data_IF_821652131450
#
_entry.id   IF_821652131450
#
_cell.length_a   1.000
_cell.length_b   1.000
_cell.length_c   1.000
_cell.angle_alpha   90.00
_cell.angle_beta   90.00
_cell.angle_gamma   90.00
#
_symmetry.space_group_name_H-M   'P 1'
#
loop_
_entity.id
_entity.type
_entity.pdbx_description
1 polymer ?
#
# COMPACT_ATOMS: atom_id res chain seq x y z
N UNK A 1 -0.64 14.16 17.29
CA UNK A 1 -2.21 13.96 17.07
C UNK A 1 -3.29 12.69 17.47
N UNK A 2 -2.15 11.45 17.83
CA UNK A 2 -2.98 9.90 17.88
C UNK A 2 -3.14 10.44 19.76
N UNK A 3 -2.07 11.03 20.46
CA UNK A 3 -1.72 10.66 21.86
C UNK A 3 -3.50 12.11 22.20
N UNK A 4 -3.27 12.99 21.33
CA UNK A 4 -4.16 13.87 21.31
C UNK A 4 -5.88 13.70 21.46
N UNK A 5 -6.53 12.80 20.47
CA UNK A 5 -7.13 12.12 19.85
C UNK A 5 -7.60 11.56 21.43
N UNK A 6 -6.91 10.76 21.13
CA UNK A 6 -7.04 9.70 22.88
C UNK A 6 -7.34 10.75 23.98
N UNK A 7 -6.52 11.76 24.23
CA UNK A 7 -7.02 12.52 25.38
C UNK A 7 -8.17 12.69 25.33
N UNK A 8 -8.91 13.16 24.29
CA UNK A 8 -9.97 13.77 23.73
C UNK A 8 -11.02 13.04 24.13
N UNK A 9 -10.68 12.06 23.45
CA UNK A 9 -11.83 10.82 23.55
C UNK A 9 -11.90 10.13 25.06
N UNK A 10 -11.37 10.28 25.86
CA UNK A 10 -11.15 9.36 27.21
C UNK A 10 -11.53 10.60 28.12
N UNK A 11 -11.47 11.78 27.81
CA UNK A 11 -11.73 13.00 29.04
C UNK A 11 -13.36 13.11 28.47
N UNK A 12 -13.77 12.52 27.37
CA UNK A 12 -15.02 12.99 27.19
C UNK A 12 -16.27 11.50 27.72
N UNK A 13 -15.58 10.56 27.36
CA UNK A 13 -15.40 9.23 27.55
C UNK A 13 -16.62 9.22 29.68
N UNK A 14 -15.06 9.68 30.31
CA UNK A 14 -15.17 9.68 31.45
C UNK A 14 -15.95 11.02 32.22
N UNK A 15 -16.49 11.88 31.14
CA UNK A 15 -17.44 12.59 31.86
C UNK A 15 -18.69 12.29 31.09
N UNK A 16 -19.20 11.63 30.32
CA UNK A 16 -20.26 10.55 29.51
C UNK A 16 -21.28 9.93 30.98
N UNK A 17 -20.41 9.59 32.14
CA UNK A 17 -20.67 8.84 32.93
C UNK A 17 -21.92 8.95 33.76
N UNK A 18 -22.85 10.45 33.57
CA UNK A 18 -23.88 10.88 34.72
C UNK A 18 -24.83 10.86 33.51
N UNK A 19 -25.31 11.25 32.10
CA UNK A 19 -26.00 11.39 31.54
C UNK A 19 -26.31 10.25 30.40
N UNK A 20 -27.52 9.74 30.08
CA UNK A 20 -27.32 8.30 29.17
C UNK A 20 -27.24 8.75 27.45
N UNK A 21 -27.71 10.43 27.59
CA UNK A 21 -27.14 10.84 26.48
C UNK A 21 -26.03 10.89 25.78
N UNK A 22 -25.05 11.66 26.55
CA UNK A 22 -23.72 11.52 26.82
C UNK A 22 -22.80 10.36 26.22
N UNK A 23 -23.23 9.11 26.78
CA UNK A 23 -23.17 7.62 26.89
C UNK A 23 -23.55 7.58 25.58
N UNK A 24 -24.50 7.83 24.96
CA UNK A 24 -24.51 7.44 23.35
C UNK A 24 -23.90 8.29 22.43
N UNK A 25 -23.78 9.23 22.33
CA UNK A 25 -22.75 10.02 22.02
C UNK A 25 -21.50 9.85 21.93
N UNK A 26 -20.70 9.38 23.18
CA UNK A 26 -19.67 8.52 23.63
C UNK A 26 -19.30 7.35 22.43
N UNK A 27 -20.52 6.39 22.81
CA UNK A 27 -20.47 5.20 22.07
C UNK A 27 -20.05 5.56 20.64
N UNK A 28 -20.72 6.40 19.92
CA UNK A 28 -21.35 7.11 18.35
C UNK A 28 -19.86 7.23 18.17
N UNK A 29 -19.34 8.37 18.88
CA UNK A 29 -18.06 9.15 17.95
C UNK A 29 -17.04 7.84 18.35
N UNK A 30 -17.40 7.19 18.97
CA UNK A 30 -16.02 5.40 19.00
C UNK A 30 -16.54 4.65 17.81
N UNK A 31 -17.52 4.00 17.26
CA UNK A 31 -18.13 3.61 16.29
C UNK A 31 -17.85 4.22 14.84
N UNK A 32 -17.32 5.86 14.93
CA UNK A 32 -17.10 6.43 14.03
C UNK A 32 -15.76 6.72 14.05
N UNK A 33 -14.74 6.51 14.58
CA UNK A 33 -13.40 6.42 14.83
C UNK A 33 -12.85 4.49 14.25
N UNK A 34 -13.93 3.95 14.96
CA UNK A 34 -13.49 2.53 14.74
C UNK A 34 -13.61 2.33 13.20
N UNK A 35 -15.04 2.66 12.48
CA UNK A 35 -15.18 2.34 10.97
C UNK A 35 -14.20 3.36 10.18
N UNK A 36 -13.74 4.08 10.05
CA UNK A 36 -12.42 5.16 10.09
C UNK A 36 -11.42 4.43 9.58
N UNK A 37 -10.59 3.80 11.35
CA UNK A 37 -9.87 3.08 11.09
C UNK A 37 -10.12 1.84 10.42
N UNK A 38 -11.27 1.18 10.78
CA UNK A 38 -11.51 -0.16 9.35
C UNK A 38 -11.14 0.09 8.21
N UNK A 39 -11.93 1.56 7.55
CA UNK A 39 -12.05 1.71 6.05
C UNK A 39 -10.06 1.96 5.89
N UNK A 40 -9.18 2.31 6.71
CA UNK A 40 -8.01 2.86 6.43
C UNK A 40 -6.99 1.63 6.59
N UNK A 41 -7.69 0.69 7.36
CA UNK A 41 -6.60 -0.70 7.45
C UNK A 41 -7.04 -1.84 5.83
N UNK A 42 -8.83 -1.31 5.48
CA UNK A 42 -8.88 -2.49 4.18
C UNK A 42 -8.08 -1.97 3.10
N UNK A 43 -7.51 -0.53 2.85
CA UNK A 43 -6.95 0.24 1.70
C UNK A 43 -4.97 -0.11 2.06
N UNK A 44 -5.04 -0.73 2.90
CA UNK A 44 -3.75 -0.71 3.70
C UNK A 44 -2.81 -2.36 2.83
N UNK A 45 -3.90 -3.20 2.70
CA UNK A 45 -3.65 -4.94 2.17
C UNK A 45 -2.53 -5.21 0.95
N UNK A 46 -3.39 -5.04 -0.25
CA UNK A 46 -2.82 -5.09 -1.31
C UNK A 46 -3.52 -3.68 -2.49
N UNK A 47 -2.21 -3.66 -3.30
CA UNK A 47 -2.45 -2.48 -4.50
C UNK A 47 -3.43 -3.33 -5.44
N UNK A 48 -4.33 -2.90 -6.32
CA UNK A 48 -4.33 -3.44 -7.48
C UNK A 48 -3.32 -2.51 -8.43
N UNK A 49 -3.05 -3.76 -9.71
CA UNK A 49 -2.41 -3.20 -10.37
C UNK A 49 -3.68 -3.09 -11.94
N UNK A 50 -3.95 -2.22 -12.49
CA UNK A 50 -5.02 -2.25 -13.86
C UNK A 50 -4.00 -1.51 -15.05
N UNK A 51 -4.26 -2.48 -15.85
CA UNK A 51 -3.45 -2.74 -17.45
C UNK A 51 -4.28 -1.58 -18.05
N UNK A 52 -3.65 -0.17 -18.58
CA UNK A 52 -4.56 0.49 -19.12
C UNK A 52 -4.26 0.09 -20.86
N UNK A 53 -4.86 1.06 -22.05
CA UNK A 53 -3.95 0.89 -23.05
C UNK A 53 -2.79 1.31 -23.45
N UNK A 54 -2.39 2.48 -22.57
CA UNK A 54 -1.17 3.02 -22.29
C UNK A 54 0.10 3.21 -21.59
N UNK A 55 -0.62 2.78 -20.21
CA UNK A 55 0.08 2.72 -19.03
C UNK A 55 -0.62 0.98 -17.89
N UNK A 56 0.54 1.05 -17.17
CA UNK A 56 0.54 0.36 -15.64
C UNK A 56 -0.25 1.58 -14.60
N UNK A 57 -1.52 1.00 -14.11
CA UNK A 57 -1.48 1.66 -13.07
C UNK A 57 -1.61 1.42 -11.74
N UNK A 58 -0.84 1.11 -10.65
CA UNK A 58 -0.95 0.39 -9.63
C UNK A 58 -1.53 1.29 -8.37
N UNK A 59 -2.95 1.24 -7.79
CA UNK A 59 -3.70 1.99 -7.17
C UNK A 59 -3.68 1.88 -5.51
N UNK A 60 -4.28 3.04 -5.18
CA UNK A 60 -4.24 3.26 -4.16
C UNK A 60 -3.34 4.55 -3.34
N UNK A 61 -3.20 4.92 -2.01
CA UNK A 61 -2.87 5.91 -1.38
C UNK A 61 -1.36 6.20 -1.82
N UNK A 62 -0.74 5.58 -1.87
CA UNK A 62 0.70 5.49 -2.27
C UNK A 62 0.80 4.91 -3.91
N UNK A 63 -0.28 5.17 -4.65
CA UNK A 63 -0.21 4.99 -5.74
C UNK A 63 0.55 5.16 -7.01
N UNK A 64 1.12 4.51 -8.18
CA UNK A 64 1.77 4.84 -8.80
C UNK A 64 1.30 5.03 -10.73
N UNK A 65 1.63 5.55 -11.26
CA UNK A 65 1.38 5.57 -12.46
C UNK A 65 2.24 5.51 -13.73
N UNK A 66 2.22 4.18 -14.60
CA UNK A 66 3.66 4.10 -15.11
C UNK A 66 3.22 4.00 -16.74
N UNK A 67 3.97 4.79 -18.07
CA UNK A 67 3.41 4.90 -18.88
C UNK A 67 4.23 3.68 -19.41
N UNK A 68 3.85 3.31 -20.82
CA UNK A 68 4.20 1.55 -21.33
C UNK A 68 5.80 2.04 -21.97
N UNK A 69 5.97 3.61 -22.55
CA UNK A 69 7.04 3.77 -23.14
C UNK A 69 8.21 3.87 -21.96
N UNK A 70 7.80 4.02 -20.51
CA UNK A 70 8.97 4.72 -19.53
C UNK A 70 9.24 3.16 -19.24
N UNK A 71 8.87 1.89 -19.29
CA UNK A 71 8.80 0.75 -18.85
C UNK A 71 10.04 -0.13 -20.14
N UNK A 72 11.42 -0.10 -19.02
CA UNK A 72 12.45 -0.45 -20.06
C UNK A 72 12.36 -2.57 -20.30
N UNK A 73 11.85 -2.68 -19.20
CA UNK A 73 11.91 -4.27 -18.62
C UNK A 73 10.89 -4.60 -18.03
N UNK A 74 10.30 -5.88 -18.40
CA UNK A 74 9.64 -6.79 -16.98
C UNK A 74 10.12 -7.99 -16.74
N UNK A 75 10.58 -8.18 -15.60
CA UNK A 75 11.18 -9.42 -14.88
C UNK A 75 9.99 -10.04 -13.66
N UNK A 76 10.32 -11.72 -13.82
CA UNK A 76 9.91 -12.33 -12.50
C UNK A 76 11.08 -12.54 -11.50
N UNK A 77 10.54 -11.84 -10.55
CA UNK A 77 11.98 -12.10 -9.52
C UNK A 77 11.35 -12.90 -8.25
N UNK A 78 12.40 -13.63 -7.95
CA UNK A 78 12.54 -14.93 -6.97
C UNK A 78 12.13 -13.61 -5.02
N UNK A 79 13.04 -12.79 -5.32
CA UNK A 79 13.93 -12.11 -3.98
C UNK A 79 13.25 -10.53 -4.19
N UNK A 80 12.71 -9.63 -3.29
CA UNK A 80 12.96 -8.33 -3.26
C UNK A 80 14.50 -7.74 -2.74
N UNK A 81 14.66 -6.94 -3.08
CA UNK A 81 15.51 -5.85 -2.59
C UNK A 81 16.00 -5.84 -1.06
N UNK A 82 16.74 -5.88 -0.80
CA UNK A 82 17.30 -5.61 0.80
C UNK A 82 17.13 -4.29 0.93
N UNK A 83 16.44 -3.93 1.75
CA UNK A 83 15.82 -2.18 2.28
C UNK A 83 16.46 -1.85 2.88
N UNK A 84 17.06 -0.88 3.32
CA UNK A 84 17.37 0.01 4.39
C UNK A 84 16.34 0.95 5.08
N UNK A 85 15.93 1.61 4.66
CA UNK A 85 14.61 2.49 5.21
C UNK A 85 13.36 3.18 4.11
N UNK A 86 13.02 3.12 4.49
CA UNK A 86 11.40 3.77 4.09
C UNK A 86 11.50 5.71 3.80
N UNK A 87 11.76 5.79 2.68
CA UNK A 87 11.46 6.79 2.56
C UNK A 87 10.42 7.93 2.45
N UNK A 88 9.04 7.37 1.66
CA UNK A 88 8.05 7.53 1.63
C UNK A 88 6.91 6.85 1.16
N UNK A 89 5.81 6.36 2.33
CA UNK A 89 4.35 5.63 2.33
C UNK A 89 4.21 4.51 3.76
N UNK A 90 4.00 3.45 3.51
CA UNK A 90 3.29 2.38 4.37
C UNK A 90 4.55 1.28 4.33
N UNK A 91 4.74 0.83 5.57
CA UNK A 91 5.59 -0.02 6.08
C UNK A 91 4.54 -0.83 6.90
N UNK A 92 3.92 -1.57 7.19
CA UNK A 92 3.49 -2.27 8.94
C UNK A 92 3.46 -4.00 8.14
N UNK A 93 4.00 -4.73 9.32
CA UNK A 93 4.24 -6.22 9.41
C UNK A 93 4.80 -6.55 7.59
N UNK A 94 3.92 -7.30 6.96
CA UNK A 94 4.31 -7.75 6.01
C UNK A 94 4.31 -7.17 4.22
N UNK A 95 3.17 -5.91 4.71
CA UNK A 95 3.21 -5.21 3.65
C UNK A 95 3.81 -4.18 3.59
N UNK A 96 4.30 -3.43 2.43
CA UNK A 96 4.79 -2.45 2.33
C UNK A 96 4.51 -1.81 0.53
N UNK A 97 4.48 -0.61 0.76
CA UNK A 97 3.94 0.62 -0.22
C UNK A 97 4.61 2.02 -0.70
N UNK A 98 5.02 2.27 -1.36
CA UNK A 98 5.84 3.45 -1.70
C UNK A 98 6.87 3.04 -2.05
N UNK A 99 7.94 4.69 -1.39
CA UNK A 99 9.75 4.70 -1.66
C UNK A 99 9.95 4.30 -0.37
N UNK A 100 11.47 3.43 -1.08
CA UNK A 100 12.45 2.76 0.08
C UNK A 100 13.45 2.95 -0.53
N UNK A 101 14.46 3.00 0.41
CA UNK A 101 15.91 3.16 0.37
C UNK A 101 16.50 1.70 0.22
N UNK A 102 17.02 0.87 -0.80
CA UNK A 102 18.16 -0.27 -0.60
C UNK A 102 19.11 0.13 -0.02
N UNK A 103 19.86 -1.30 0.38
CA UNK A 103 20.91 -1.13 1.10
C UNK A 103 22.12 -0.73 0.40
N UNK A 104 22.14 -0.88 -0.89
CA UNK A 104 22.94 -0.54 -1.97
C UNK A 104 22.69 0.53 -2.44
N UNK A 105 21.88 1.42 -1.98
CA UNK A 105 21.59 2.62 -1.76
C UNK A 105 20.80 3.22 -3.43
N UNK A 106 19.96 2.55 -3.81
CA UNK A 106 18.71 2.68 -4.80
C UNK A 106 17.81 3.26 -3.89
N UNK A 107 16.84 3.89 -4.88
CA UNK A 107 15.41 4.43 -4.44
C UNK A 107 14.93 3.16 -5.32
N UNK A 108 13.55 2.36 -4.98
CA UNK A 108 12.91 2.01 -5.20
C UNK A 108 11.54 2.09 -4.73
N UNK A 109 10.43 1.64 -5.50
CA UNK A 109 8.92 1.76 -5.35
C UNK A 109 8.62 0.17 -4.85
N UNK A 110 8.02 -0.04 -3.78
CA UNK A 110 7.59 -1.31 -3.60
C UNK A 110 6.17 -1.39 -3.22
N UNK A 111 5.20 -1.97 -3.86
CA UNK A 111 4.14 -2.51 -3.43
C UNK A 111 3.94 -4.36 -3.30
N UNK A 112 3.71 -4.66 -2.66
CA UNK A 112 4.08 -5.71 -2.21
C UNK A 112 3.55 -6.44 -0.56
N UNK A 113 3.35 -7.50 -0.60
CA UNK A 113 3.50 -8.76 0.74
C UNK A 113 4.54 -9.02 0.57
N UNK A 114 5.79 -8.82 1.68
CA UNK A 114 7.25 -9.15 1.62
C UNK A 114 7.02 -11.30 1.87
N UNK A 115 5.73 -11.84 2.57
CA UNK A 115 5.50 -12.77 2.37
C UNK A 115 5.48 -13.83 0.55
N UNK A 116 4.50 -13.08 -0.02
CA UNK A 116 4.38 -13.74 -1.21
C UNK A 116 5.98 -13.47 -2.29
N UNK A 117 5.94 -14.65 -3.13
CA UNK A 117 7.06 -15.11 -3.86
C UNK A 117 6.35 -15.65 -5.19
N UNK A 118 6.76 -15.75 -6.54
CA UNK A 118 7.36 -14.50 -6.98
C UNK A 118 7.04 -12.82 -7.12
N UNK A 119 7.78 -11.78 -7.69
CA UNK A 119 7.30 -10.67 -7.38
C UNK A 119 7.54 -10.58 -9.29
N UNK A 120 6.90 -9.05 -9.56
CA UNK A 120 6.97 -8.76 -10.85
C UNK A 120 7.98 -7.14 -10.39
N UNK A 121 9.32 -6.98 -11.36
CA UNK A 121 9.78 -6.19 -10.99
C UNK A 121 9.81 -5.22 -12.64
N UNK A 122 8.98 -4.30 -12.65
CA UNK A 122 9.24 -3.27 -13.52
C UNK A 122 10.48 -2.40 -13.93
N UNK A 123 11.55 -2.86 -14.69
CA UNK A 123 12.37 -1.50 -14.60
C UNK A 123 12.29 -0.31 -15.59
N UNK A 124 12.05 0.90 -14.76
CA UNK A 124 12.29 2.03 -15.38
C UNK A 124 13.29 3.09 -15.52
N UNK A 125 12.49 4.36 -16.43
CA UNK A 125 13.62 5.04 -16.31
C UNK A 125 13.70 6.02 -15.36
N UNK A 126 12.52 6.03 -14.48
CA UNK A 126 12.60 6.88 -13.13
C UNK A 126 12.67 5.73 -11.76
N UNK A 127 13.47 4.62 -11.75
CA UNK A 127 13.43 3.46 -10.67
C UNK A 127 12.62 2.39 -11.03
N UNK A 128 13.26 1.36 -10.12
CA UNK A 128 12.63 0.15 -9.93
C UNK A 128 11.38 0.14 -9.32
N UNK A 129 10.33 -1.00 -9.96
CA UNK A 129 8.62 -1.08 -8.91
C UNK A 129 8.64 -2.27 -8.78
N UNK A 130 8.78 -2.90 -7.82
CA UNK A 130 8.07 -4.42 -6.87
C UNK A 130 6.93 -4.29 -7.12
N UNK A 131 6.15 -5.22 -7.42
CA UNK A 131 4.80 -5.69 -7.51
C UNK A 131 4.72 -6.86 -6.94
N UNK A 132 3.82 -7.11 -6.18
CA UNK A 132 3.35 -8.70 -6.15
C UNK A 132 1.50 -8.56 -5.38
N UNK A 133 0.88 -9.42 -5.31
CA UNK A 133 -0.65 -9.52 -4.67
C UNK A 133 -0.61 -10.87 -4.31
N UNK A 134 -1.77 -10.88 -3.01
CA UNK A 134 -1.86 -12.46 -2.69
C UNK A 134 -3.02 -13.07 -3.63
N UNK A 135 -3.60 -12.36 -4.08
CA UNK A 135 -4.98 -12.39 -4.62
C UNK A 135 -4.76 -12.86 -6.33
N UNK A 136 -3.38 -12.50 -6.66
CA UNK A 136 -3.11 -13.09 -8.00
C UNK A 136 -1.86 -14.06 -8.28
N UNK A 137 -2.15 -14.74 -9.24
CA UNK A 137 -1.59 -15.46 -9.64
C UNK A 137 -0.21 -14.70 -10.83
N UNK A 138 1.11 -14.34 -9.84
CA UNK A 138 1.92 -13.65 -10.47
C UNK A 138 2.66 -13.89 -11.61
N UNK A 139 2.86 -15.49 -12.16
CA UNK A 139 3.13 -15.89 -13.54
C UNK A 139 1.98 -15.53 -14.54
N UNK A 140 1.22 -15.58 -14.18
CA UNK A 140 -0.04 -15.39 -15.18
C UNK A 140 -0.44 -13.79 -15.48
N UNK A 141 -0.39 -12.94 -14.31
CA UNK A 141 -0.31 -11.51 -14.30
C UNK A 141 1.04 -10.64 -15.70
N UNK A 142 2.36 -11.98 -14.81
CA UNK A 142 3.50 -11.39 -15.84
C UNK A 142 3.17 -11.47 -17.21
N UNK A 143 3.22 -12.42 -17.74
CA UNK A 143 2.82 -13.00 -19.17
C UNK A 143 1.88 -11.58 -19.55
N UNK A 144 0.47 -11.58 -18.82
CA UNK A 144 -0.41 -10.48 -19.34
C UNK A 144 0.50 -9.42 -19.55
N UNK A 145 1.09 -8.84 -18.94
CA UNK A 145 1.82 -7.33 -18.82
C UNK A 145 3.03 -7.43 -20.12
N UNK A 146 4.10 -8.56 -20.45
CA UNK A 146 4.57 -8.79 -21.35
C UNK A 146 4.00 -8.75 -22.91
N UNK A 147 2.60 -9.35 -22.80
CA UNK A 147 1.94 -9.62 -23.76
C UNK A 147 1.51 -8.39 -24.26
N UNK A 148 1.13 -7.46 -23.60
CA UNK A 148 0.49 -5.71 -23.12
C UNK A 148 1.57 -4.84 -23.69
N UNK A 149 2.82 -5.08 -23.13
CA UNK A 149 4.16 -4.46 -23.63
C UNK A 149 4.75 -4.22 -24.83
N UNK A 150 4.56 -5.56 -25.57
CA UNK A 150 4.39 -5.93 -27.16
C UNK A 150 3.79 -5.77 -28.26
N UNK A 151 2.56 -4.81 -27.72
CA UNK A 151 1.69 -4.45 -28.67
C UNK A 151 1.81 -3.26 -29.00
#
# INVERSE_FOLDING_TARGET
VLAYIYLVVKSKVLYAGKNKAGTYVGVFVLLIVAAVIGVSFADFKSSELVITADRLEIEGTFGTSVPREKIDSVLLVPALPAISYKTYGFAAGDYAKGDFRTKDRRTVKLYVNKKISPSILLKTSSGDIYYNSDKLDMPALYNKIIQWKGK
#
